data_IF_791660116966
#
_entry.id   IF_791660116966
#
_cell.length_a   1.000
_cell.length_b   1.000
_cell.length_c   1.000
_cell.angle_alpha   90.00
_cell.angle_beta   90.00
_cell.angle_gamma   90.00
#
_symmetry.space_group_name_H-M   'P 1'
#
loop_
_entity.id
_entity.type
_entity.pdbx_description
1 polymer ?
#
# COMPACT_ATOMS: atom_id res chain seq x y z
N UNK A 1 -33.80 -10.03 -48.21
CA UNK A 1 -32.71 -9.00 -47.54
C UNK A 1 -33.39 -8.11 -46.29
N UNK A 2 -33.13 -8.81 -45.31
CA UNK A 2 -32.81 -7.55 -44.45
C UNK A 2 -32.09 -6.46 -43.64
N UNK A 3 -32.90 -4.83 -43.93
CA UNK A 3 -31.55 -4.68 -43.83
C UNK A 3 -31.35 -4.03 -42.31
N UNK A 4 -30.17 -3.74 -42.10
CA UNK A 4 -29.39 -3.90 -40.77
C UNK A 4 -29.83 -2.42 -40.47
N UNK A 5 -31.17 -1.80 -39.55
CA UNK A 5 -30.90 -0.55 -38.95
C UNK A 5 -29.39 -0.11 -38.15
N UNK A 6 -29.07 1.30 -38.72
CA UNK A 6 -27.73 1.21 -37.87
C UNK A 6 -28.06 2.17 -36.68
N UNK A 7 -27.50 1.79 -35.49
CA UNK A 7 -27.37 2.42 -34.30
C UNK A 7 -27.25 3.80 -34.14
N UNK A 8 -28.07 4.71 -34.31
CA UNK A 8 -28.24 6.20 -33.54
C UNK A 8 -27.03 6.31 -32.69
N UNK A 9 -26.77 7.41 -33.20
CA UNK A 9 -25.83 8.38 -31.83
C UNK A 9 -26.03 7.91 -30.29
N UNK A 10 -27.19 8.57 -30.64
CA UNK A 10 -27.89 9.04 -28.95
C UNK A 10 -27.86 7.22 -28.51
N UNK A 11 -28.86 6.55 -29.26
CA UNK A 11 -28.24 5.02 -28.60
C UNK A 11 -26.97 4.44 -28.35
N UNK A 12 -26.16 4.77 -29.12
CA UNK A 12 -24.64 4.67 -28.91
C UNK A 12 -24.33 5.44 -27.74
N UNK A 13 -25.15 6.52 -27.31
CA UNK A 13 -24.00 7.21 -26.00
C UNK A 13 -24.89 6.64 -24.57
N UNK A 14 -26.49 6.47 -24.77
CA UNK A 14 -27.18 5.59 -23.81
C UNK A 14 -26.75 4.11 -23.25
N UNK A 15 -26.13 3.68 -24.33
CA UNK A 15 -25.69 2.21 -24.03
C UNK A 15 -24.10 2.08 -23.44
N UNK A 16 -23.45 3.65 -23.69
CA UNK A 16 -22.22 3.97 -23.29
C UNK A 16 -23.21 4.86 -21.55
N UNK A 17 -23.58 4.91 -21.14
CA UNK A 17 -24.28 5.55 -20.06
C UNK A 17 -24.46 4.57 -19.18
N UNK A 18 -25.04 3.47 -19.86
CA UNK A 18 -25.68 2.23 -19.04
C UNK A 18 -24.56 1.04 -18.93
N UNK A 19 -23.41 1.26 -19.26
CA UNK A 19 -22.16 0.44 -19.25
C UNK A 19 -22.03 0.47 -17.53
N UNK A 20 -21.79 -0.50 -16.66
CA UNK A 20 -21.46 -0.16 -15.26
C UNK A 20 -20.03 0.09 -15.84
N UNK A 21 -19.53 1.27 -15.38
CA UNK A 21 -17.78 1.76 -15.25
C UNK A 21 -17.12 0.29 -14.05
N UNK A 22 -16.84 -0.44 -15.13
CA UNK A 22 -15.73 -1.13 -14.23
C UNK A 22 -14.94 -0.72 -12.84
N UNK A 23 -15.08 -0.79 -11.93
CA UNK A 23 -14.47 -0.12 -11.27
C UNK A 23 -12.63 0.06 -11.14
N UNK A 24 -11.82 0.94 -11.26
CA UNK A 24 -10.68 1.68 -11.93
C UNK A 24 -10.49 0.83 -10.85
N UNK A 25 -9.42 -0.38 -11.08
CA UNK A 25 -8.39 -0.71 -9.85
C UNK A 25 -7.37 0.08 -9.54
N UNK A 26 -7.81 0.31 -7.94
CA UNK A 26 -6.59 1.27 -7.24
C UNK A 26 -5.34 0.76 -6.72
N UNK A 27 -4.53 0.80 -8.07
CA UNK A 27 -3.48 0.59 -7.76
C UNK A 27 -2.33 0.75 -6.76
N UNK A 28 -2.53 0.05 -5.63
CA UNK A 28 -1.52 -0.02 -4.70
C UNK A 28 -0.31 0.86 -4.41
N UNK A 29 0.24 1.52 -3.08
CA UNK A 29 1.18 2.36 -3.16
C UNK A 29 1.00 3.58 -3.20
N UNK A 30 2.02 4.81 -3.01
CA UNK A 30 1.68 6.18 -2.93
C UNK A 30 1.34 6.81 -4.00
N UNK A 31 0.72 7.81 -3.97
CA UNK A 31 0.07 8.51 -4.61
C UNK A 31 0.37 9.93 -3.36
N UNK A 32 1.18 10.67 -4.51
CA UNK A 32 1.39 12.07 -3.47
C UNK A 32 1.27 12.01 -2.17
N UNK A 33 0.45 12.55 -1.38
CA UNK A 33 0.70 12.43 -0.14
C UNK A 33 -0.33 11.45 0.79
N UNK A 34 -0.89 10.64 -0.55
CA UNK A 34 -1.21 9.44 0.36
C UNK A 34 -0.77 7.93 0.11
N UNK A 35 -1.26 7.33 1.30
CA UNK A 35 -1.17 5.73 0.02
C UNK A 35 -2.46 4.50 0.38
N UNK A 36 -2.65 4.37 -0.72
CA UNK A 36 -3.76 3.08 -0.71
C UNK A 36 -3.02 1.56 -0.58
N UNK A 37 -3.60 1.07 0.24
CA UNK A 37 -3.41 -0.52 -0.07
C UNK A 37 -4.25 -1.30 -1.25
N UNK A 38 -3.65 -2.33 -1.50
CA UNK A 38 -4.55 -3.81 -2.16
C UNK A 38 -5.58 -4.10 -2.43
N UNK A 39 -6.33 -3.69 -0.93
CA UNK A 39 -7.78 -3.21 -0.89
C UNK A 39 -8.35 -2.09 -1.39
N UNK A 40 -7.70 -0.92 -1.44
CA UNK A 40 -7.95 0.24 -1.97
C UNK A 40 -8.34 1.37 -0.81
N UNK A 41 -7.81 1.04 0.61
CA UNK A 41 -7.99 1.85 1.33
C UNK A 41 -6.82 2.79 1.62
N UNK A 42 -7.04 4.29 2.03
CA UNK A 42 -6.29 4.97 1.48
C UNK A 42 -5.75 5.64 2.94
N UNK A 43 -4.90 5.75 3.21
CA UNK A 43 -3.81 6.41 4.24
C UNK A 43 -3.19 7.76 4.38
N UNK A 44 -3.14 8.85 5.26
CA UNK A 44 -2.52 9.60 5.44
C UNK A 44 -1.58 9.98 6.40
N UNK A 45 -0.18 10.43 6.03
CA UNK A 45 0.82 10.24 7.39
C UNK A 45 0.65 10.88 8.53
N UNK A 46 1.27 10.36 9.28
CA UNK A 46 1.28 10.24 10.79
C UNK A 46 2.57 11.12 11.38
N UNK A 47 3.71 9.64 10.81
CA UNK A 47 5.18 10.41 11.56
C UNK A 47 5.58 9.56 9.52
N UNK A 48 6.90 10.17 9.69
CA UNK A 48 7.75 9.60 8.52
C UNK A 48 8.99 9.26 9.53
N UNK A 49 9.25 9.40 10.61
CA UNK A 49 10.27 9.14 11.22
C UNK A 49 9.86 7.88 12.32
N UNK A 50 9.22 7.52 11.77
CA UNK A 50 8.84 6.14 12.67
C UNK A 50 9.53 5.31 13.44
N UNK A 51 9.34 5.45 15.04
CA UNK A 51 10.72 4.82 16.11
C UNK A 51 10.39 3.34 15.45
N UNK A 52 11.88 2.36 15.78
CA UNK A 52 11.13 0.62 15.29
C UNK A 52 10.51 0.18 16.40
N UNK A 53 10.49 0.42 17.87
CA UNK A 53 9.86 0.42 18.57
C UNK A 53 8.36 0.27 19.05
N UNK A 54 7.97 1.70 18.19
CA UNK A 54 6.61 1.84 17.71
C UNK A 54 5.84 1.02 16.71
N UNK A 55 6.86 1.09 15.55
CA UNK A 55 6.37 -0.08 14.22
C UNK A 55 6.09 -1.36 14.86
N UNK A 56 6.88 -2.05 15.44
CA UNK A 56 6.57 -3.01 16.35
C UNK A 56 5.36 -3.38 17.03
N UNK A 57 5.08 -2.35 18.28
CA UNK A 57 3.89 -2.02 18.63
C UNK A 57 2.43 -1.94 17.96
N UNK A 58 2.57 -1.29 16.48
CA UNK A 58 1.57 -0.89 15.45
C UNK A 58 1.30 -2.46 15.11
N UNK A 59 2.67 -2.75 14.26
CA UNK A 59 2.33 -4.45 14.04
C UNK A 59 1.81 -5.55 15.21
N UNK A 60 2.20 -5.69 16.38
CA UNK A 60 1.23 -5.98 17.33
C UNK A 60 -0.28 -5.59 17.66
N UNK A 61 -0.80 -4.18 17.24
CA UNK A 61 -1.86 -4.71 17.43
C UNK A 61 -2.77 -4.35 16.08
N UNK A 62 -2.22 -5.02 15.14
CA UNK A 62 -2.54 -5.68 13.75
C UNK A 62 -2.30 -4.61 12.72
N UNK A 63 -1.58 -3.49 12.28
CA UNK A 63 -1.42 -2.36 11.04
C UNK A 63 -0.81 -3.21 10.36
N UNK A 64 -1.40 -2.91 9.16
CA UNK A 64 -0.71 -3.54 7.72
C UNK A 64 0.80 -2.86 7.60
N UNK A 65 1.36 -3.81 6.60
CA UNK A 65 2.64 -3.79 6.84
C UNK A 65 3.13 -3.69 5.83
N UNK A 66 3.84 -2.84 5.07
CA UNK A 66 4.33 -2.81 3.28
C UNK A 66 6.15 -2.74 3.49
N UNK A 67 6.47 -3.28 2.64
CA UNK A 67 8.19 -3.16 2.06
C UNK A 67 7.93 -2.72 0.89
N UNK A 68 9.24 -1.69 0.80
CA UNK A 68 9.01 -0.81 -0.70
C UNK A 68 10.40 -0.68 -0.64
N UNK A 69 11.62 -2.07 -1.25
CA UNK A 69 12.63 -2.34 -1.16
C UNK A 69 13.18 -1.20 -2.33
N UNK A 70 12.86 -0.13 -2.90
CA UNK A 70 13.01 0.43 -3.99
C UNK A 70 13.01 2.22 -3.41
N UNK A 71 11.82 2.32 -2.19
CA UNK A 71 11.44 3.64 -1.74
C UNK A 71 10.92 4.64 -2.78
N UNK A 72 10.37 3.79 -3.68
CA UNK A 72 9.69 4.28 -4.98
C UNK A 72 7.90 4.64 -5.15
N UNK A 73 7.48 4.21 -3.64
CA UNK A 73 6.62 4.54 -3.29
C UNK A 73 5.34 3.21 -4.46
N UNK A 74 5.72 2.12 -5.17
CA UNK A 74 5.48 1.27 -6.19
C UNK A 74 4.94 1.60 -7.15
N UNK A 75 6.11 2.99 -7.96
CA UNK A 75 5.43 3.94 -9.38
C UNK A 75 6.71 2.39 -10.12
N UNK A 76 7.82 2.43 -9.85
CA UNK A 76 8.52 1.35 -10.71
C UNK A 76 8.35 0.29 -10.15
N UNK A 77 8.71 -0.23 -8.91
CA UNK A 77 8.79 -1.75 -8.57
C UNK A 77 7.80 -2.24 -7.77
N UNK A 78 7.19 -3.70 -8.01
CA UNK A 78 6.33 -3.91 -6.73
C UNK A 78 6.50 -3.78 -5.70
N UNK A 79 5.48 -3.61 -4.75
CA UNK A 79 5.35 -3.49 -3.18
C UNK A 79 5.16 -4.81 -2.62
N UNK A 80 5.76 -5.30 -1.55
CA UNK A 80 5.68 -6.47 -0.66
C UNK A 80 4.86 -6.00 0.17
N UNK A 81 3.85 -6.62 0.11
CA UNK A 81 2.53 -6.43 1.83
C UNK A 81 2.35 -7.58 2.14
N UNK A 82 2.80 -7.73 3.37
CA UNK A 82 3.21 -8.51 4.47
C UNK A 82 1.41 -8.74 4.77
N UNK A 83 0.94 -10.43 4.66
CA UNK A 83 -0.35 -10.74 5.14
C UNK A 83 -0.26 -10.37 6.50
N UNK A 84 -1.99 -10.42 6.79
CA UNK A 84 -1.76 -10.87 8.41
C UNK A 84 -1.14 -11.09 9.66
N UNK A 85 -0.66 -13.02 9.01
CA UNK A 85 -0.13 -13.66 9.65
C UNK A 85 1.29 -13.61 9.72
N UNK A 86 1.88 -13.25 8.62
CA UNK A 86 3.23 -12.74 8.45
C UNK A 86 3.85 -11.28 9.70
N UNK A 87 2.63 -10.53 9.34
CA UNK A 87 2.51 -9.14 10.81
C UNK A 87 2.85 -10.07 11.75
N UNK A 88 1.54 -10.91 12.27
CA UNK A 88 1.51 -11.30 13.71
C UNK A 88 2.83 -12.21 13.55
N UNK A 89 3.28 -12.79 13.12
CA UNK A 89 4.08 -13.58 13.35
C UNK A 89 6.11 -12.81 13.30
N UNK A 90 5.99 -11.31 12.77
CA UNK A 90 7.02 -10.53 13.22
C UNK A 90 6.64 -10.02 14.62
N UNK A 91 5.39 -9.34 15.02
CA UNK A 91 5.54 -8.51 16.08
C UNK A 91 5.12 -9.67 17.35
N UNK A 92 4.84 -11.24 17.27
CA UNK A 92 5.04 -12.14 18.14
C UNK A 92 6.23 -12.65 18.70
N UNK A 93 7.55 -12.61 17.52
CA UNK A 93 8.82 -12.85 17.80
C UNK A 93 9.42 -11.67 18.69
N UNK A 94 8.95 -10.19 19.07
CA UNK A 94 8.89 -8.97 19.97
C UNK A 94 10.58 -8.46 19.68
N UNK A 95 10.98 -8.44 17.79
CA UNK A 95 12.33 -7.80 16.98
C UNK A 95 11.48 -6.45 16.83
N UNK A 96 12.26 -5.70 16.98
CA UNK A 96 11.82 -4.13 16.22
C UNK A 96 12.47 -4.26 15.20
N UNK A 97 12.39 -3.66 13.72
CA UNK A 97 12.87 -3.44 12.56
C UNK A 97 14.03 -2.71 13.11
N UNK A 98 15.14 -3.09 12.31
CA UNK A 98 16.11 -2.82 11.98
C UNK A 98 16.50 -1.49 11.04
N UNK A 99 16.37 -0.29 11.11
CA UNK A 99 16.72 0.87 10.32
C UNK A 99 17.82 1.17 9.91
N UNK A 100 18.41 1.12 8.48
CA UNK A 100 20.39 0.98 8.47
C UNK A 100 20.30 2.58 7.64
N UNK A 101 21.62 3.27 8.35
CA UNK A 101 21.98 4.48 7.46
C UNK A 101 22.51 3.85 5.90
N UNK A 102 21.52 4.54 5.07
CA UNK A 102 22.04 3.57 3.20
C UNK A 102 23.04 4.84 3.53
N UNK A 103 24.01 4.95 1.91
CA UNK A 103 24.71 5.65 1.35
C UNK A 103 24.00 7.00 1.21
N UNK A 104 22.79 6.92 0.23
CA UNK A 104 22.07 7.56 0.33
C UNK A 104 21.31 8.54 1.57
N UNK A 105 21.10 7.63 2.49
CA UNK A 105 20.24 8.23 3.77
C UNK A 105 18.66 7.95 3.43
N UNK A 106 18.46 6.51 2.56
CA UNK A 106 16.75 6.43 2.11
C UNK A 106 16.12 5.37 3.01
N UNK A 107 16.99 5.14 4.46
CA UNK A 107 15.90 4.45 5.07
C UNK A 107 14.62 5.13 5.74
N UNK A 108 13.88 4.56 5.57
CA UNK A 108 12.14 4.73 5.87
C UNK A 108 11.45 4.27 6.65
N UNK A 109 11.03 3.89 7.84
CA UNK A 109 10.22 3.74 8.91
C UNK A 109 8.65 4.67 8.79
N UNK A 110 7.69 4.63 8.13
CA UNK A 110 7.12 5.60 8.36
C UNK A 110 5.55 5.17 9.05
N UNK A 111 5.01 5.92 9.39
CA UNK A 111 3.28 5.35 9.92
C UNK A 111 2.16 6.27 9.17
N UNK A 112 1.36 5.49 8.77
CA UNK A 112 0.27 6.35 8.11
C UNK A 112 -1.10 5.25 8.77
N UNK A 113 -2.37 6.35 8.38
CA UNK A 113 -3.85 6.12 9.05
C UNK A 113 -4.58 6.23 8.19
N UNK A 114 -5.39 5.51 8.26
CA UNK A 114 -6.66 5.19 7.30
C UNK A 114 -7.76 6.55 7.90
N UNK A 115 -8.60 6.67 7.55
CA UNK A 115 -9.98 7.70 8.38
C UNK A 115 -10.57 6.94 9.26
N UNK A 116 -10.98 5.47 8.84
CA UNK A 116 -11.66 4.32 9.68
C UNK A 116 -10.71 3.92 10.97
N UNK A 117 -9.28 4.38 10.64
CA UNK A 117 -8.43 4.18 12.20
C UNK A 117 -7.72 2.95 12.07
N UNK A 118 -7.40 2.58 10.74
CA UNK A 118 -6.64 1.62 10.82
C UNK A 118 -5.14 1.72 10.43
N UNK A 119 -4.32 1.45 10.88
CA UNK A 119 -2.33 1.60 10.95
C UNK A 119 -1.78 0.67 9.82
N UNK A 120 -0.54 1.71 9.05
CA UNK A 120 -0.44 1.33 7.84
C UNK A 120 1.18 1.47 8.69
N UNK A 121 2.29 0.75 8.56
CA UNK A 121 3.21 0.68 8.74
C UNK A 121 3.94 0.67 7.26
N UNK A 122 5.06 1.47 6.87
CA UNK A 122 5.80 1.57 5.76
C UNK A 122 7.42 1.28 5.97
N UNK A 123 7.68 0.40 5.18
CA UNK A 123 9.69 0.07 5.54
C UNK A 123 10.08 0.28 4.47
N UNK A 124 11.21 0.86 4.20
CA UNK A 124 11.45 1.71 2.86
C UNK A 124 12.82 1.45 3.15
N UNK A 125 13.74 0.55 1.85
CA UNK A 125 15.26 0.86 1.13
C UNK A 125 15.64 -0.52 2.53
N UNK A 126 16.74 0.44 3.29
CA UNK A 126 17.98 -0.62 3.96
C UNK A 126 16.82 -0.51 5.48
N UNK A 127 15.38 -1.28 5.63
CA UNK A 127 14.62 -1.78 6.82
C UNK A 127 14.79 -3.28 6.83
N UNK A 128 15.28 -4.12 8.02
CA UNK A 128 14.92 -5.08 7.87
C UNK A 128 14.32 -5.59 9.17
N UNK A 129 13.42 -6.43 9.10
CA UNK A 129 12.15 -7.24 9.83
C UNK A 129 11.87 -8.60 10.22
N UNK A 130 12.59 -9.03 10.96
CA UNK A 130 12.48 -10.66 11.30
C UNK A 130 13.60 -11.20 10.11
N UNK A 131 12.59 -12.58 9.57
CA UNK A 131 12.98 -13.11 8.32
C UNK A 131 12.34 -12.89 7.34
N UNK A 132 11.16 -11.89 7.63
CA UNK A 132 10.18 -11.77 6.13
C UNK A 132 11.01 -10.35 5.46
N UNK A 133 11.15 -9.64 6.24
CA UNK A 133 12.12 -8.22 5.48
C UNK A 133 13.53 -8.45 5.06
N UNK A 134 13.79 -8.89 4.39
CA UNK A 134 15.08 -9.55 4.38
C UNK A 134 16.07 -8.18 3.99
N UNK A 135 17.23 -8.31 4.12
CA UNK A 135 18.58 -7.42 4.28
C UNK A 135 18.78 -7.16 2.63
#
# INVERSE_FOLDING_TARGET
MRKRRAESFAEAVERLAARPTRPRRVRAGRRGDSWADPSGVAYTLVDDGLRPSVALALAAQGARVVYDACGCGGVECELDWLSGAEVATLASRGRPPIVRSSEDGRADLEHWRSEEGGDLVVAAVDVSWGDRIPR
#
